data_IF_370439441460
#
_entry.id   IF_370439441460
#
_cell.length_a   1.000
_cell.length_b   1.000
_cell.length_c   1.000
_cell.angle_alpha   90.00
_cell.angle_beta   90.00
_cell.angle_gamma   90.00
#
_symmetry.space_group_name_H-M   'P 1'
#
loop_
_entity.id
_entity.type
_entity.pdbx_description
1 polymer ?
#
# COMPACT_ATOMS: atom_id res chain seq x y z
N UNK A 1 -30.13 37.19 -13.61
CA UNK A 1 -30.92 36.86 -12.34
C UNK A 1 -30.71 35.07 -12.58
N UNK A 2 -30.70 34.87 -13.42
CA UNK A 2 -30.86 32.83 -13.26
C UNK A 2 -29.49 32.02 -13.85
N UNK A 3 -27.94 33.41 -13.82
CA UNK A 3 -26.55 32.73 -14.04
C UNK A 3 -25.94 33.13 -12.16
N UNK A 4 -26.43 33.89 -11.68
CA UNK A 4 -25.86 34.74 -10.55
C UNK A 4 -26.72 33.16 -9.22
N UNK A 5 -27.83 32.78 -9.55
CA UNK A 5 -28.25 31.79 -8.50
C UNK A 5 -27.26 30.45 -8.72
N UNK A 6 -27.32 30.02 -10.16
CA UNK A 6 -26.19 28.99 -10.54
C UNK A 6 -24.88 28.86 -9.83
N UNK A 7 -24.43 30.09 -9.76
CA UNK A 7 -23.22 30.56 -9.31
C UNK A 7 -22.98 29.74 -7.81
N UNK A 8 -24.19 31.05 -7.34
CA UNK A 8 -24.51 30.56 -5.64
C UNK A 8 -24.72 28.80 -5.44
N UNK A 9 -25.30 28.49 -5.93
CA UNK A 9 -25.33 26.72 -5.86
C UNK A 9 -24.53 25.87 -5.69
N UNK A 10 -23.57 26.32 -6.88
CA UNK A 10 -22.53 25.41 -7.22
C UNK A 10 -21.45 25.72 -6.19
N UNK A 11 -21.09 27.03 -5.30
CA UNK A 11 -20.73 27.81 -4.04
C UNK A 11 -20.90 26.79 -2.78
N UNK A 12 -22.63 26.84 -3.17
CA UNK A 12 -22.92 26.08 -1.72
C UNK A 12 -22.22 24.78 -1.78
N UNK A 13 -22.52 23.89 -2.95
CA UNK A 13 -22.17 22.50 -3.31
C UNK A 13 -20.44 22.60 -2.82
N UNK A 14 -19.69 23.34 -3.17
CA UNK A 14 -18.22 23.03 -2.75
C UNK A 14 -17.94 23.16 -1.23
N UNK A 15 -19.11 24.29 -0.30
CA UNK A 15 -18.76 24.39 0.52
C UNK A 15 -19.20 23.43 1.90
N UNK A 16 -20.24 22.63 0.89
CA UNK A 16 -20.53 21.51 1.39
C UNK A 16 -19.84 20.30 1.47
N UNK A 17 -19.40 19.99 0.41
CA UNK A 17 -18.00 18.97 0.18
C UNK A 17 -16.89 19.51 0.95
N UNK A 18 -16.85 20.80 1.14
CA UNK A 18 -15.13 21.07 1.94
C UNK A 18 -15.62 20.85 3.64
N UNK A 19 -16.63 20.86 4.05
CA UNK A 19 -17.07 20.65 5.63
C UNK A 19 -17.11 19.35 5.95
N UNK A 20 -16.95 18.16 4.88
CA UNK A 20 -17.12 16.72 5.70
C UNK A 20 -16.28 15.89 6.03
N UNK A 21 -14.78 16.73 5.54
CA UNK A 21 -13.67 16.32 5.71
C UNK A 21 -12.66 16.83 6.95
N UNK A 22 -13.40 17.90 7.73
CA UNK A 22 -12.77 17.93 9.31
C UNK A 22 -12.90 16.73 10.28
N UNK A 23 -13.72 16.20 10.38
CA UNK A 23 -14.50 15.69 11.39
C UNK A 23 -14.27 14.20 11.71
N UNK A 24 -13.08 13.36 10.81
CA UNK A 24 -12.29 11.92 11.01
C UNK A 24 -11.04 12.05 11.58
N UNK A 25 -10.41 13.19 12.24
CA UNK A 25 -9.00 13.46 12.77
C UNK A 25 -8.85 12.60 13.81
N UNK A 26 -9.81 11.60 14.57
CA UNK A 26 -9.31 11.19 15.80
C UNK A 26 -9.37 9.47 16.11
N UNK A 27 -9.24 8.78 14.70
CA UNK A 27 -8.39 7.50 14.59
C UNK A 27 -6.98 7.86 14.57
N UNK A 28 -6.56 7.09 15.64
CA UNK A 28 -5.15 6.51 15.59
C UNK A 28 -5.31 5.53 14.31
N UNK A 29 -4.98 5.95 13.19
CA UNK A 29 -4.49 5.09 12.26
C UNK A 29 -3.08 4.60 11.82
N UNK A 30 -2.51 5.42 13.17
CA UNK A 30 -0.71 4.64 12.68
C UNK A 30 -0.75 2.98 13.17
N UNK A 31 -0.31 2.71 12.12
CA UNK A 31 -0.48 1.25 12.22
C UNK A 31 -0.17 0.61 13.60
N UNK A 32 -1.08 -0.19 14.15
CA UNK A 32 -0.52 -1.47 15.13
C UNK A 32 -0.03 -2.77 14.12
N UNK A 33 0.68 -2.69 13.15
CA UNK A 33 1.61 -3.37 12.20
C UNK A 33 1.29 -4.45 13.32
N UNK A 34 1.95 -4.48 14.93
CA UNK A 34 2.24 -5.56 15.48
C UNK A 34 0.83 -6.44 15.79
N UNK A 35 -0.19 -6.08 15.52
CA UNK A 35 -1.49 -6.77 15.69
C UNK A 35 -1.77 -7.89 14.58
N UNK A 36 -0.82 -7.58 13.33
CA UNK A 36 -0.94 -8.73 12.19
C UNK A 36 -0.09 -9.83 12.46
N UNK A 37 0.84 -9.99 13.16
CA UNK A 37 1.61 -10.69 13.40
C UNK A 37 1.62 -11.05 14.57
N UNK A 38 0.58 -11.25 15.51
CA UNK A 38 0.26 -11.65 16.89
C UNK A 38 0.77 -12.88 17.40
N UNK A 39 0.34 -14.20 16.53
CA UNK A 39 0.22 -15.45 16.58
C UNK A 39 1.36 -16.40 15.96
N UNK A 40 1.85 -15.47 14.89
CA UNK A 40 3.10 -16.15 14.17
C UNK A 40 3.95 -14.73 13.59
N UNK A 41 5.11 -15.43 13.12
CA UNK A 41 6.33 -14.90 12.78
C UNK A 41 6.54 -14.57 11.45
N UNK A 42 5.82 -14.79 10.39
CA UNK A 42 5.60 -14.86 9.40
C UNK A 42 4.48 -14.84 8.28
N UNK A 43 4.34 -14.16 7.50
CA UNK A 43 3.09 -14.07 6.63
C UNK A 43 3.49 -13.96 5.45
N UNK A 44 2.70 -14.49 4.21
CA UNK A 44 3.64 -14.41 2.52
C UNK A 44 2.36 -14.58 1.68
N UNK A 45 2.08 -13.60 0.65
CA UNK A 45 1.20 -13.82 0.04
C UNK A 45 1.75 -13.61 -1.87
N UNK A 46 0.66 -14.19 -2.52
CA UNK A 46 1.37 -14.19 -3.82
C UNK A 46 0.16 -14.06 -4.62
N UNK A 47 0.25 -13.05 -5.55
CA UNK A 47 -0.68 -12.61 -6.22
C UNK A 47 -0.64 -12.88 -7.90
N UNK A 48 -1.57 -13.68 -9.07
CA UNK A 48 -1.55 -13.17 -10.23
C UNK A 48 -1.62 -11.44 -10.13
N UNK A 49 -0.95 -10.79 -11.36
CA UNK A 49 -0.99 -9.58 -12.03
C UNK A 49 -1.41 -9.67 -13.70
N UNK A 50 -2.11 -9.08 -14.08
CA UNK A 50 -2.72 -9.00 -15.26
C UNK A 50 -3.56 -7.30 -15.31
N UNK A 51 -3.50 -7.14 -16.86
CA UNK A 51 -4.09 -5.60 -17.37
C UNK A 51 -5.23 -6.24 -17.58
N UNK A 52 -6.35 -5.21 -17.23
CA UNK A 52 -7.38 -5.48 -18.11
C UNK A 52 -7.70 -3.49 -18.67
N UNK A 53 -8.32 -3.95 -19.97
CA UNK A 53 -9.18 -2.61 -20.40
C UNK A 53 -10.18 -2.24 -19.88
N UNK A 54 -10.85 -1.32 -20.23
CA UNK A 54 -12.24 -0.12 -19.67
C UNK A 54 -13.33 -1.45 -19.19
N UNK A 55 -13.36 -2.42 -20.12
CA UNK A 55 -14.41 -3.56 -19.99
C UNK A 55 -14.22 -4.77 -19.12
N UNK A 56 -13.12 -4.70 -18.93
CA UNK A 56 -12.45 -5.87 -18.30
C UNK A 56 -11.87 -7.32 -18.72
N UNK A 57 -11.35 -6.74 -20.03
CA UNK A 57 -10.80 -7.78 -21.00
C UNK A 57 -9.74 -7.98 -20.97
N UNK A 58 -8.93 -9.09 -21.11
CA UNK A 58 -7.39 -9.34 -20.33
C UNK A 58 -6.67 -8.22 -21.46
N UNK A 59 -5.63 -7.74 -20.87
CA UNK A 59 -5.04 -7.01 -22.55
C UNK A 59 -3.36 -7.74 -22.31
N UNK A 60 -3.33 -8.30 -23.16
CA UNK A 60 -2.09 -9.24 -23.57
C UNK A 60 -0.53 -8.09 -23.06
N UNK A 61 0.55 -8.66 -22.85
CA UNK A 61 1.93 -8.15 -22.36
C UNK A 61 2.39 -8.08 -20.99
N UNK A 62 1.16 -7.88 -20.10
CA UNK A 62 1.18 -7.34 -18.44
C UNK A 62 0.58 -8.42 -17.44
N UNK A 63 1.05 -9.88 -18.00
CA UNK A 63 0.50 -10.97 -16.98
C UNK A 63 2.11 -10.76 -16.11
N UNK A 64 1.88 -11.42 -15.41
CA UNK A 64 2.99 -11.10 -13.96
C UNK A 64 2.57 -11.73 -12.72
N UNK A 65 3.81 -11.89 -11.85
CA UNK A 65 3.42 -11.72 -10.30
C UNK A 65 3.47 -11.16 -9.06
N UNK A 66 2.97 -11.10 -8.01
CA UNK A 66 3.18 -10.30 -7.24
C UNK A 66 3.49 -10.78 -5.39
N UNK A 67 4.40 -11.05 -5.01
CA UNK A 67 4.70 -11.31 -3.68
C UNK A 67 5.48 -10.30 -2.82
N UNK A 68 4.18 -11.00 -1.70
CA UNK A 68 4.53 -9.74 -0.38
C UNK A 68 4.94 -10.40 0.67
N UNK A 69 5.87 -10.56 1.37
CA UNK A 69 6.40 -11.29 2.90
C UNK A 69 6.33 -10.13 3.83
N UNK A 70 5.77 -10.42 5.08
CA UNK A 70 5.91 -9.64 6.46
C UNK A 70 6.99 -10.75 7.48
N UNK A 71 7.94 -10.15 7.70
CA UNK A 71 8.61 -10.80 8.89
C UNK A 71 8.81 -9.93 10.02
N UNK A 72 8.94 -11.14 11.09
CA UNK A 72 8.86 -10.12 12.56
C UNK A 72 10.47 -10.31 13.08
N UNK A 73 11.09 -9.07 13.65
CA UNK A 73 12.02 -9.15 14.11
C UNK A 73 12.30 -8.69 15.51
N UNK A 74 13.18 -9.49 16.42
CA UNK A 74 13.51 -8.82 17.64
C UNK A 74 14.34 -7.45 17.79
N UNK A 75 14.56 -6.90 19.43
CA UNK A 75 15.33 -5.76 19.48
C UNK A 75 16.79 -6.89 18.81
N UNK A 76 18.04 -6.06 18.60
CA UNK A 76 19.09 -6.54 18.46
C UNK A 76 19.64 -7.51 17.12
N UNK A 77 18.19 -8.01 16.60
CA UNK A 77 18.30 -8.51 15.25
C UNK A 77 18.95 -7.64 14.15
N UNK A 78 19.86 -8.53 13.34
CA UNK A 78 20.28 -8.36 11.77
C UNK A 78 19.22 -8.56 11.21
N UNK A 79 19.03 -7.83 10.02
CA UNK A 79 18.33 -8.01 8.80
C UNK A 79 19.38 -8.02 7.17
N UNK A 80 19.43 -8.99 7.12
CA UNK A 80 20.50 -9.57 5.65
C UNK A 80 20.40 -8.87 4.71
N UNK A 81 18.87 -9.11 4.58
CA UNK A 81 18.06 -8.72 2.92
C UNK A 81 17.32 -7.55 3.05
N UNK A 82 17.94 -6.47 3.17
CA UNK A 82 17.35 -5.24 2.76
C UNK A 82 17.63 -5.23 1.76
N UNK A 83 17.50 -5.24 0.75
CA UNK A 83 17.71 -4.59 -1.14
C UNK A 83 19.60 -4.95 -0.72
N UNK A 84 20.23 -4.38 -0.78
CA UNK A 84 21.54 -4.20 -1.07
C UNK A 84 22.32 -3.71 0.34
N UNK A 85 21.19 -3.50 1.13
CA UNK A 85 21.98 -3.27 2.42
C UNK A 85 22.02 -4.26 3.68
N UNK A 86 22.32 -3.89 4.87
CA UNK A 86 22.46 -5.00 5.96
C UNK A 86 21.82 -4.06 7.33
N UNK A 87 20.71 -4.14 7.90
CA UNK A 87 20.35 -3.15 9.13
C UNK A 87 20.92 -4.08 10.12
N UNK A 88 21.54 -3.62 10.97
CA UNK A 88 22.02 -4.45 12.14
C UNK A 88 21.32 -3.63 13.47
N UNK A 89 21.37 -4.02 14.29
CA UNK A 89 20.49 -4.02 15.82
C UNK A 89 19.61 -3.26 15.84
N UNK A 90 18.46 -3.50 14.88
CA UNK A 90 17.16 -3.12 14.53
C UNK A 90 16.16 -3.33 15.58
N UNK A 91 15.62 -1.85 16.43
CA UNK A 91 14.58 -1.99 17.17
C UNK A 91 13.51 -3.22 16.77
N UNK A 92 12.83 -3.63 17.57
CA UNK A 92 11.53 -4.54 17.63
C UNK A 92 10.51 -4.26 16.56
N UNK A 93 10.37 -4.96 15.50
CA UNK A 93 9.54 -4.33 14.11
C UNK A 93 9.28 -5.10 13.17
N UNK A 94 8.53 -5.06 12.19
CA UNK A 94 8.13 -6.04 10.62
C UNK A 94 8.67 -5.31 9.68
N UNK A 95 9.57 -6.60 8.82
CA UNK A 95 9.62 -6.06 7.78
C UNK A 95 8.79 -6.42 6.57
N UNK A 96 8.29 -5.36 5.45
CA UNK A 96 7.76 -5.90 5.10
C UNK A 96 8.11 -6.16 3.54
N UNK A 97 8.29 -6.93 2.91
CA UNK A 97 9.21 -7.01 1.26
C UNK A 97 8.30 -7.50 -0.03
N UNK A 98 8.12 -6.82 -0.79
CA UNK A 98 7.26 -6.88 -2.34
C UNK A 98 8.07 -7.38 -3.25
N UNK A 99 7.96 -8.31 -4.24
CA UNK A 99 8.64 -8.70 -5.99
C UNK A 99 7.54 -8.78 -6.48
N UNK A 100 7.49 -7.59 -7.21
CA UNK A 100 6.74 -7.95 -8.45
C UNK A 100 7.34 -7.87 -9.87
N UNK A 101 6.63 -8.91 -10.77
CA UNK A 101 7.56 -9.18 -12.25
C UNK A 101 6.14 -8.55 -13.55
N UNK A 102 6.72 -7.98 -14.20
CA UNK A 102 5.34 -7.92 -15.01
C UNK A 102 6.56 -7.31 -16.72
N UNK A 103 6.49 -8.66 -17.83
CA UNK A 103 7.04 -8.70 -18.70
C UNK A 103 8.91 -9.30 -17.91
N UNK A 104 9.47 -8.57 -18.52
CA UNK A 104 11.05 -8.07 -18.05
C UNK A 104 11.53 -7.08 -17.08
N UNK A 105 10.62 -6.70 -17.10
CA UNK A 105 10.49 -5.82 -15.11
C UNK A 105 10.45 -6.51 -13.96
N UNK A 106 11.40 -6.39 -12.99
CA UNK A 106 11.22 -6.85 -11.98
C UNK A 106 10.98 -5.65 -10.50
N UNK A 107 10.63 -5.55 -9.77
CA UNK A 107 10.64 -3.91 -8.33
C UNK A 107 10.76 -4.88 -7.49
N UNK A 108 11.31 -4.66 -6.37
CA UNK A 108 11.91 -5.39 -5.25
C UNK A 108 11.31 -4.26 -4.36
N UNK A 109 10.95 -4.50 -3.74
CA UNK A 109 10.88 -3.41 -2.52
C UNK A 109 10.65 -3.94 -1.35
N UNK A 110 11.24 -3.08 -0.10
CA UNK A 110 10.90 -3.48 0.93
C UNK A 110 11.12 -2.18 2.07
N UNK A 111 10.20 -2.12 3.26
CA UNK A 111 10.00 -1.17 4.53
C UNK A 111 10.46 -1.89 5.75
N UNK A 112 11.05 -1.35 6.19
CA UNK A 112 11.30 -2.06 7.61
C UNK A 112 10.23 -0.85 9.18
N UNK A 113 9.53 -1.87 9.37
CA UNK A 113 8.74 -0.65 10.82
C UNK A 113 9.10 -1.00 12.09
N UNK A 114 9.51 -0.28 12.81
CA UNK A 114 9.69 -0.17 14.07
C UNK A 114 8.74 0.37 15.45
N UNK A 115 9.05 -0.34 16.21
CA UNK A 115 7.90 0.08 17.84
C UNK A 115 8.47 1.10 17.65
N UNK A 116 8.05 2.26 17.99
CA UNK A 116 8.10 4.03 18.73
C UNK A 116 8.09 3.40 20.52
N UNK A 117 9.49 3.62 21.01
CA UNK A 117 9.68 3.65 22.35
C UNK A 117 8.68 4.03 23.15
N UNK A 118 8.08 3.28 24.09
CA UNK A 118 7.24 3.81 24.92
C UNK A 118 5.92 3.53 24.56
N UNK A 119 5.31 3.12 23.34
CA UNK A 119 4.12 3.54 22.40
C UNK A 119 3.97 1.57 21.61
N UNK A 120 2.35 1.11 21.30
CA UNK A 120 2.52 0.58 20.64
C UNK A 120 2.09 0.19 18.93
N UNK A 121 2.31 1.41 18.98
CA UNK A 121 2.81 1.68 17.27
C UNK A 121 4.00 1.41 16.42
N UNK A 122 4.14 1.33 15.43
CA UNK A 122 5.07 1.06 14.60
C UNK A 122 4.99 2.35 13.67
N UNK A 123 5.94 2.67 13.66
CA UNK A 123 6.64 3.44 12.04
C UNK A 123 7.78 2.87 11.00
N UNK A 124 7.68 3.54 9.90
CA UNK A 124 8.41 3.50 8.88
C UNK A 124 9.81 3.87 9.26
N UNK A 125 10.90 3.04 9.10
CA UNK A 125 12.31 3.13 10.17
C UNK A 125 13.02 3.16 8.64
N UNK A 126 13.51 2.22 8.19
CA UNK A 126 13.82 2.14 6.61
C UNK A 126 13.03 1.67 5.52
N UNK A 127 13.69 2.37 4.41
CA UNK A 127 12.90 1.78 2.95
C UNK A 127 14.07 1.70 1.83
N UNK A 128 13.53 0.34 0.76
CA UNK A 128 13.93 0.22 -0.14
C UNK A 128 13.61 -0.16 -1.53
N UNK A 129 14.18 0.29 -2.32
CA UNK A 129 13.26 -0.48 -4.00
C UNK A 129 14.74 -0.39 -4.73
N UNK A 130 14.25 -1.42 -5.44
CA UNK A 130 15.46 -1.70 -6.56
C UNK A 130 14.45 -1.83 -7.95
N UNK A 131 14.29 -1.26 -9.01
CA UNK A 131 13.91 -1.64 -10.21
C UNK A 131 14.95 -2.03 -11.60
N UNK A 132 14.38 -3.21 -12.08
CA UNK A 132 15.75 -3.72 -12.92
C UNK A 132 14.54 -4.00 -14.23
N UNK A 133 15.29 -3.98 -15.36
CA UNK A 133 14.65 -4.17 -16.55
C UNK A 133 15.60 -5.23 -17.56
N UNK A 134 15.25 -6.05 -17.93
CA UNK A 134 16.09 -7.40 -18.86
C UNK A 134 17.18 -7.67 -17.71
N UNK A 135 17.02 -7.38 -16.74
CA UNK A 135 18.16 -8.24 -15.63
C UNK A 135 19.02 -6.64 -15.20
N UNK A 136 18.90 -5.79 -15.51
CA UNK A 136 19.49 -4.61 -15.49
C UNK A 136 19.13 -3.59 -14.78
N UNK A 137 19.70 -3.64 -13.53
CA UNK A 137 19.23 -2.54 -12.58
C UNK A 137 18.90 -0.99 -12.99
N UNK A 138 18.10 -0.32 -13.45
CA UNK A 138 17.66 1.10 -13.56
C UNK A 138 17.51 2.32 -12.77
N UNK A 139 17.13 1.17 -11.62
CA UNK A 139 16.53 2.05 -10.66
C UNK A 139 16.98 1.44 -9.11
N UNK A 140 17.58 2.68 -8.06
CA UNK A 140 17.73 2.06 -6.84
C UNK A 140 17.56 2.90 -5.92
N UNK A 141 17.07 2.80 -4.81
CA UNK A 141 16.57 3.42 -3.30
C UNK A 141 16.90 2.69 -2.51
N UNK A 142 17.92 3.42 -1.15
CA UNK A 142 17.80 3.71 0.01
C UNK A 142 17.45 4.56 0.89
N UNK A 143 16.59 4.25 1.75
CA UNK A 143 16.07 5.55 2.65
C UNK A 143 15.94 5.45 4.14
N UNK A 144 16.76 6.17 4.95
CA UNK A 144 16.52 5.68 6.69
C UNK A 144 15.01 7.13 6.64
N UNK A 145 14.16 7.04 7.61
CA UNK A 145 13.49 7.91 8.70
C UNK A 145 13.56 8.62 10.23
N UNK A 146 14.14 9.57 9.40
CA UNK A 146 14.19 10.19 11.17
C UNK A 146 13.12 11.47 11.56
N UNK A 147 12.32 10.47 12.23
CA UNK A 147 11.08 11.16 12.37
C UNK A 147 10.15 11.22 10.88
N UNK A 148 9.77 12.61 10.90
CA UNK A 148 9.09 12.74 9.28
C UNK A 148 10.39 13.08 8.48
N UNK A 149 11.33 13.06 8.70
CA UNK A 149 12.24 13.04 7.53
C UNK A 149 12.84 11.71 6.77
N UNK A 150 12.18 11.85 5.97
CA UNK A 150 12.87 10.71 4.72
C UNK A 150 13.84 11.15 3.90
N UNK A 151 15.16 10.43 4.72
CA UNK A 151 16.67 10.98 4.12
C UNK A 151 16.96 9.60 3.35
N UNK A 152 17.37 9.80 1.78
CA UNK A 152 16.93 9.14 0.74
C UNK A 152 18.52 9.56 0.34
N UNK A 153 19.16 7.82 -0.35
CA UNK A 153 20.06 7.67 -1.57
C UNK A 153 19.14 7.29 -2.69
N UNK A 154 19.27 7.42 -3.86
CA UNK A 154 18.52 6.94 -4.83
C UNK A 154 20.12 6.63 -6.26
N UNK A 155 20.01 5.69 -6.85
CA UNK A 155 20.45 5.78 -8.48
C UNK A 155 19.68 5.65 -9.51
N UNK A 156 19.78 6.65 -10.83
CA UNK A 156 19.21 6.22 -11.53
C UNK A 156 20.22 5.82 -12.75
N UNK A 157 20.21 5.07 -13.93
CA UNK A 157 21.00 4.98 -14.55
C UNK A 157 22.06 4.90 -14.30
N UNK A 158 23.08 4.12 -13.13
CA UNK A 158 24.59 4.49 -12.44
C UNK A 158 24.59 5.70 -12.09
N UNK A 159 23.54 7.07 -12.03
CA UNK A 159 23.91 8.24 -10.74
C UNK A 159 23.45 7.96 -10.18
N UNK A 160 24.33 8.11 -8.70
CA UNK A 160 23.45 8.20 -7.84
C UNK A 160 23.47 10.14 -7.12
N UNK A 161 22.40 10.13 -5.97
CA UNK A 161 21.88 11.48 -5.70
C UNK A 161 21.04 10.93 -4.77
N UNK A 162 21.32 12.18 -3.55
CA UNK A 162 20.70 11.77 -2.26
C UNK A 162 20.07 13.71 -1.66
N UNK A 163 19.11 13.15 -1.01
CA UNK A 163 18.00 14.43 -0.66
C UNK A 163 17.16 13.73 0.52
N UNK A 164 16.50 14.69 1.50
CA UNK A 164 15.49 14.53 2.11
C UNK A 164 13.86 15.01 1.19
N UNK A 165 13.44 14.17 2.19
CA UNK A 165 11.88 14.47 2.07
C UNK A 165 11.26 15.09 3.30
N UNK A 166 10.56 15.87 3.24
CA UNK A 166 9.73 16.60 4.19
C UNK A 166 8.21 15.96 4.41
N UNK A 167 7.90 15.42 5.67
CA UNK A 167 6.32 14.90 5.57
C UNK A 167 5.48 15.74 6.17
N UNK A 168 5.88 16.82 6.64
CA UNK A 168 5.80 18.03 7.12
C UNK A 168 4.72 17.72 8.33
N UNK A 169 3.47 18.63 8.70
CA UNK A 169 2.85 18.46 10.16
C UNK A 169 1.96 17.16 10.05
N UNK A 170 2.05 16.39 9.86
CA UNK A 170 0.67 15.42 9.66
C UNK A 170 0.84 14.42 10.38
N UNK A 171 0.01 13.82 11.07
CA UNK A 171 -0.29 12.86 12.16
C UNK A 171 0.47 11.52 12.02
N UNK A 172 -0.30 10.96 10.52
CA UNK A 172 -0.24 9.80 9.89
C UNK A 172 0.71 9.85 8.54
N UNK A 173 1.68 9.02 8.86
CA UNK A 173 2.97 8.84 7.43
C UNK A 173 2.79 7.37 7.70
N UNK A 174 3.44 6.81 6.35
CA UNK A 174 3.66 5.55 5.55
C UNK A 174 4.62 5.61 5.04
N UNK A 175 4.89 4.13 4.85
CA UNK A 175 5.96 3.66 3.32
C UNK A 175 5.33 3.97 2.24
N UNK A 176 5.50 4.43 0.93
CA UNK A 176 5.21 3.87 -0.28
C UNK A 176 5.13 2.72 -0.38
N UNK A 177 6.19 1.54 -0.34
CA UNK A 177 6.43 0.35 -0.66
C UNK A 177 5.14 -0.66 0.38
N UNK A 178 4.92 -0.05 1.34
CA UNK A 178 3.95 -1.06 2.77
C UNK A 178 2.44 -0.46 2.93
N UNK A 179 2.33 0.72 2.70
CA UNK A 179 0.80 1.35 3.32
C UNK A 179 -0.10 0.12 2.77
N UNK A 180 0.19 -0.64 1.78
CA UNK A 180 -1.30 -1.30 1.42
C UNK A 180 -1.45 -2.71 2.90
N UNK A 181 -0.09 -2.96 3.02
CA UNK A 181 -0.58 -4.25 4.36
C UNK A 181 -0.70 -3.14 5.69
N UNK A 182 -0.19 -1.91 5.60
CA UNK A 182 -0.34 -1.00 6.72
C UNK A 182 -1.53 -0.92 7.36
N UNK A 183 -2.62 -0.56 6.39
CA UNK A 183 -3.77 -0.61 5.88
C UNK A 183 -4.76 -1.93 6.80
N UNK A 184 -4.19 -2.87 6.44
CA UNK A 184 -4.79 -4.36 7.38
C UNK A 184 -5.28 -4.18 8.65
N UNK A 185 -3.96 -3.07 9.50
CA UNK A 185 -3.83 -2.77 11.01
C UNK A 185 -5.30 -2.03 11.71
N UNK A 186 -5.78 -1.63 10.86
CA UNK A 186 -6.71 -0.79 11.62
C UNK A 186 -7.98 -1.23 12.03
N UNK A 187 -8.17 -1.15 13.02
CA UNK A 187 -9.28 -2.06 13.86
C UNK A 187 -10.65 -1.77 14.25
N UNK A 188 -10.47 -0.32 13.53
CA UNK A 188 -12.33 0.04 13.18
C UNK A 188 -11.80 0.19 11.39
N UNK A 189 -12.05 -0.40 11.14
CA UNK A 189 -12.51 -1.36 9.56
C UNK A 189 -13.58 -1.08 9.30
N UNK A 190 -14.21 0.23 8.72
CA UNK A 190 -15.65 -0.51 8.79
C UNK A 190 -16.26 0.81 7.02
N UNK A 191 -17.20 0.24 6.82
CA UNK A 191 -17.90 0.92 5.58
C UNK A 191 -17.69 2.70 5.53
N UNK A 192 -17.40 3.28 6.96
CA UNK A 192 -17.24 4.78 6.89
C UNK A 192 -16.07 4.68 7.16
N UNK A 193 -15.06 4.05 6.97
CA UNK A 193 -13.85 4.63 7.34
C UNK A 193 -13.42 5.51 6.09
N UNK A 194 -13.10 6.68 6.46
CA UNK A 194 -11.98 7.74 5.68
C UNK A 194 -10.89 8.43 6.80
N UNK A 195 -9.74 8.70 6.10
CA UNK A 195 -9.03 9.44 6.54
C UNK A 195 -7.19 9.43 5.90
N UNK A 196 -6.74 10.64 5.76
CA UNK A 196 -5.03 10.67 5.28
C UNK A 196 -4.22 10.76 6.09
N UNK A 197 -3.40 10.34 5.24
CA UNK A 197 -1.87 10.24 5.36
C UNK A 197 -0.60 10.44 4.74
N UNK A 198 0.52 10.75 5.28
CA UNK A 198 1.77 11.26 4.04
C UNK A 198 2.20 10.33 3.54
N UNK A 199 2.82 10.23 2.53
CA UNK A 199 4.17 9.35 2.28
C UNK A 199 5.14 10.08 1.38
N UNK A 200 6.17 9.65 1.16
CA UNK A 200 7.58 9.98 0.37
C UNK A 200 7.35 9.39 -0.70
N UNK A 201 7.49 9.92 -2.05
CA UNK A 201 7.12 9.81 -2.92
C UNK A 201 8.51 10.29 -3.83
N UNK A 202 9.43 8.90 -4.11
CA UNK A 202 10.86 9.17 -4.55
C UNK A 202 11.12 8.43 -6.06
N UNK A 203 10.71 9.00 -7.12
CA UNK A 203 11.80 8.04 -8.66
C UNK A 203 12.71 8.73 -9.20
N UNK A 204 13.04 8.18 -10.49
CA UNK A 204 14.05 8.70 -11.12
C UNK A 204 13.66 10.23 -11.53
N UNK A 205 13.21 10.93 -11.42
CA UNK A 205 12.69 12.22 -11.58
C UNK A 205 12.36 13.50 -10.43
N UNK A 206 11.62 12.70 -9.43
CA UNK A 206 10.95 13.23 -8.99
C UNK A 206 11.24 13.15 -6.66
N UNK A 207 11.31 13.98 -6.10
CA UNK A 207 10.90 13.46 -4.97
C UNK A 207 10.27 14.69 -3.92
N UNK A 208 9.32 14.38 -3.29
CA UNK A 208 8.27 14.64 -2.73
C UNK A 208 7.26 14.14 -1.94
N UNK A 209 6.71 14.94 -0.79
CA UNK A 209 5.62 14.50 0.28
C UNK A 209 4.55 14.16 -0.96
N UNK A 210 3.88 13.47 -0.93
CA UNK A 210 2.51 12.91 -0.91
C UNK A 210 1.51 13.00 0.33
N UNK A 211 -0.02 13.91 0.07
CA UNK A 211 -0.83 13.63 0.99
C UNK A 211 -1.97 12.71 0.04
N UNK A 212 -2.15 11.21 1.23
CA UNK A 212 -3.03 10.40 0.40
C UNK A 212 -4.33 10.53 1.42
N UNK A 213 -5.27 10.33 0.67
CA UNK A 213 -6.84 9.69 1.25
C UNK A 213 -7.36 8.36 1.10
N UNK A 214 -7.34 7.35 1.75
CA UNK A 214 -7.91 5.77 1.73
C UNK A 214 -9.31 6.11 2.53
N UNK A 215 -10.61 5.90 1.37
CA UNK A 215 -11.63 5.77 1.62
C UNK A 215 -12.39 4.05 1.52
N UNK A 216 -13.29 4.09 2.51
CA UNK A 216 -14.17 2.73 1.80
C UNK A 216 -15.47 3.27 0.91
N UNK A 217 -15.76 2.44 0.07
CA UNK A 217 -16.34 2.80 -0.68
C UNK A 217 -17.95 1.84 -0.61
N UNK A 218 -17.44 0.82 0.31
CA UNK A 218 -18.67 0.42 0.37
C UNK A 218 -18.14 -1.17 0.40
N UNK A 219 -19.09 -2.16 0.85
CA UNK A 219 -18.79 -3.83 0.62
C UNK A 219 -19.06 -4.39 -0.94
N UNK A 220 -18.07 -5.70 -1.38
CA UNK A 220 -18.63 -5.95 -2.56
C UNK A 220 -17.53 -7.42 -2.41
N UNK A 221 -18.09 -8.44 -3.44
CA UNK A 221 -17.69 -9.44 -3.14
C UNK A 221 -16.92 -9.92 -4.43
N UNK A 222 -15.78 -10.12 -3.90
CA UNK A 222 -14.53 -10.33 -5.12
C UNK A 222 -14.65 -12.16 -5.56
N UNK A 223 -14.76 -12.04 -6.48
CA UNK A 223 -14.67 -13.56 -7.41
C UNK A 223 -13.34 -14.17 -8.00
N UNK A 224 -12.84 -14.97 -7.57
CA UNK A 224 -11.45 -15.28 -8.35
C UNK A 224 -10.24 -15.47 -7.73
N UNK A 225 -10.39 -14.72 -6.73
CA UNK A 225 -9.26 -14.64 -5.89
C UNK A 225 -9.17 -15.60 -4.81
N UNK A 226 -8.23 -16.73 -4.61
CA UNK A 226 -7.99 -17.39 -3.99
C UNK A 226 -8.11 -18.99 -4.71
N UNK A 227 -7.49 -19.67 -5.48
CA UNK A 227 -7.41 -20.95 -6.12
C UNK A 227 -6.52 -22.08 -5.21
N UNK A 228 -6.31 -21.50 -3.75
CA UNK A 228 -5.90 -22.50 -2.82
C UNK A 228 -7.21 -23.32 -1.62
N UNK A 229 -7.15 -24.46 -2.20
CA UNK A 229 -8.56 -25.13 -1.29
C UNK A 229 -8.31 -25.46 0.30
N UNK A 230 -7.57 -24.23 0.81
CA UNK A 230 -7.12 -24.24 2.65
C UNK A 230 -8.23 -22.93 2.99
N UNK A 231 -8.96 -22.32 1.66
CA UNK A 231 -9.42 -21.35 2.49
C UNK A 231 -10.78 -21.97 2.12
N UNK A 232 -11.70 -21.41 3.76
CA UNK A 232 -13.02 -21.87 3.84
C UNK A 232 -13.84 -20.47 2.69
N UNK A 233 -13.44 -20.89 1.24
CA UNK A 233 -14.59 -19.83 0.44
C UNK A 233 -15.99 -20.12 0.29
N UNK A 234 -16.52 -19.21 0.70
CA UNK A 234 -17.98 -19.66 -0.32
C UNK A 234 -18.01 -19.71 -1.52
N UNK A 235 -18.82 -20.54 -2.46
CA UNK A 235 -19.30 -20.18 -3.37
C UNK A 235 -19.70 -18.47 -4.39
N UNK A 236 -19.78 -17.42 -3.66
CA UNK A 236 -19.87 -16.14 -3.94
C UNK A 236 -18.48 -15.45 -3.74
N UNK A 237 -17.28 -16.08 -3.93
CA UNK A 237 -16.14 -15.50 -3.61
C UNK A 237 -16.16 -14.64 -1.98
N UNK A 238 -14.83 -13.92 -1.96
CA UNK A 238 -14.48 -13.50 -0.62
C UNK A 238 -15.53 -11.59 -0.54
N UNK A 239 -15.57 -11.36 0.48
CA UNK A 239 -16.74 -10.00 0.70
C UNK A 239 -15.56 -9.31 1.38
N UNK A 240 -15.17 -8.29 0.59
CA UNK A 240 -14.19 -7.44 0.73
C UNK A 240 -14.97 -5.60 1.14
N UNK A 241 -14.20 -5.00 2.11
CA UNK A 241 -14.44 -3.48 1.57
C UNK A 241 -13.76 -2.94 0.40
N UNK A 242 -14.15 -2.29 -0.44
CA UNK A 242 -13.47 -1.69 -1.45
C UNK A 242 -13.43 -0.22 -0.97
N UNK A 243 -11.88 0.05 -1.25
CA UNK A 243 -11.38 1.16 -0.50
C UNK A 243 -10.32 1.88 -1.67
N UNK A 244 -10.69 2.75 -1.80
CA UNK A 244 -10.02 4.16 -2.67
C UNK A 244 -8.82 4.61 -2.19
N UNK A 245 -7.56 4.90 -2.65
CA UNK A 245 -6.91 6.02 -2.69
C UNK A 245 -6.83 6.74 -3.71
N UNK A 246 -6.85 7.62 -3.06
CA UNK A 246 -6.53 9.00 -3.88
C UNK A 246 -5.34 10.15 -3.12
N UNK A 247 -4.62 10.60 -4.56
CA UNK A 247 -4.32 11.54 -3.88
C UNK A 247 -4.90 13.06 -3.24
N UNK A 248 -4.48 13.77 -2.66
CA UNK A 248 -5.57 14.82 -2.17
C UNK A 248 -5.46 16.08 -3.03
N UNK A 249 -4.51 15.96 -3.97
CA UNK A 249 -4.56 16.76 -4.93
C UNK A 249 -5.42 17.03 -6.28
N UNK A 250 -5.70 15.25 -6.53
CA UNK A 250 -6.65 15.33 -7.53
C UNK A 250 -7.90 15.05 -7.29
N UNK A 251 -8.94 15.94 -7.87
CA UNK A 251 -9.91 16.42 -7.41
C UNK A 251 -11.05 15.47 -7.86
N UNK A 252 -10.53 14.58 -8.41
CA UNK A 252 -11.31 13.21 -9.46
C UNK A 252 -10.77 11.80 -9.48
N UNK A 253 -9.56 11.84 -9.26
CA UNK A 253 -8.66 10.73 -9.45
C UNK A 253 -8.18 9.37 -8.58
N UNK A 254 -9.12 8.63 -8.55
CA UNK A 254 -8.34 6.88 -7.54
C UNK A 254 -7.45 6.70 -7.82
N UNK A 255 -6.65 6.81 -7.48
CA UNK A 255 -4.80 6.20 -7.77
C UNK A 255 -4.86 4.40 -8.01
N UNK A 256 -5.52 4.05 -6.54
CA UNK A 256 -5.47 2.78 -6.70
C UNK A 256 -7.22 2.95 -5.89
N UNK A 257 -7.36 1.40 -5.90
CA UNK A 257 -8.53 0.49 -5.54
C UNK A 257 -7.93 -0.67 -4.85
N UNK A 258 -7.99 -0.78 -3.54
CA UNK A 258 -8.02 -2.22 -2.37
C UNK A 258 -9.18 -3.03 -1.84
N UNK A 259 -8.65 -3.78 -2.15
CA UNK A 259 -10.25 -4.78 -1.45
C UNK A 259 -9.52 -5.54 -0.59
N UNK A 260 -10.27 -5.63 0.84
CA UNK A 260 -9.52 -5.98 2.29
C UNK A 260 -10.67 -6.83 2.29
N UNK A 261 -10.59 -8.08 2.58
CA UNK A 261 -11.42 -8.83 3.41
C UNK A 261 -12.36 -8.15 4.54
N UNK A 262 -13.60 -8.91 4.55
CA UNK A 262 -14.66 -7.73 5.90
C UNK A 262 -14.35 -8.26 7.06
N UNK A 263 -13.97 -9.69 7.32
CA UNK A 263 -13.60 -10.25 8.55
C UNK A 263 -11.83 -11.10 8.41
N UNK A 264 -11.56 -11.52 9.48
CA UNK A 264 -10.92 -12.30 9.42
C UNK A 264 -11.03 -13.76 8.64
N UNK A 265 -10.12 -14.08 7.35
CA UNK A 265 -10.43 -15.02 6.74
C UNK A 265 -9.18 -16.36 7.34
N UNK A 266 -10.07 -17.51 7.75
CA UNK A 266 -9.41 -18.58 8.40
C UNK A 266 -9.10 -19.23 7.51
N UNK A 267 -7.37 -19.81 7.31
CA UNK A 267 -6.23 -20.47 6.94
C UNK A 267 -6.16 -21.37 7.75
N UNK A 268 -5.99 -22.37 7.42
CA UNK A 268 -4.87 -24.00 8.26
C UNK A 268 -5.00 -23.92 9.65
N UNK A 269 -5.71 -23.27 10.15
CA UNK A 269 -6.30 -23.04 11.62
C UNK A 269 -6.05 -21.69 12.24
N UNK A 270 -5.72 -20.53 11.43
CA UNK A 270 -5.05 -19.13 12.03
C UNK A 270 -6.27 -18.13 10.99
N UNK A 271 -6.21 -16.89 11.78
CA UNK A 271 -6.53 -16.42 11.49
C UNK A 271 -5.85 -15.00 10.73
N UNK A 272 -6.13 -14.53 9.51
CA UNK A 272 -5.55 -13.66 8.98
C UNK A 272 -6.33 -12.57 8.76
N UNK A 273 -6.28 -11.63 9.77
CA UNK A 273 -6.67 -10.46 9.68
C UNK A 273 -7.04 -9.34 8.09
N UNK A 274 -7.68 -9.31 7.67
CA UNK A 274 -8.27 -8.17 6.31
C UNK A 274 -7.27 -8.47 5.48
N UNK A 275 -7.35 -9.46 5.00
CA UNK A 275 -6.27 -9.85 4.41
C UNK A 275 -6.64 -8.99 2.90
N UNK A 276 -5.25 -8.38 2.17
CA UNK A 276 -5.83 -7.77 1.03
C UNK A 276 -5.70 -8.62 -0.52
N UNK A 277 -7.36 -9.16 -0.66
CA UNK A 277 -7.79 -9.95 -1.83
C UNK A 277 -7.49 -9.46 -2.86
N UNK A 278 -7.46 -7.95 -3.50
CA UNK A 278 -6.94 -7.52 -4.87
C UNK A 278 -6.83 -6.31 -4.32
N UNK A 279 -5.81 -5.75 -5.38
CA UNK A 279 -5.63 -4.79 -5.96
C UNK A 279 -5.51 -4.03 -7.72
N UNK A 280 -6.42 -2.64 -7.57
CA UNK A 280 -6.54 -2.46 -9.02
C UNK A 280 -5.63 -1.00 -8.82
N UNK A 281 -5.42 -0.79 -9.61
CA UNK A 281 -4.38 0.58 -10.37
C UNK A 281 -4.84 0.85 -11.61
N UNK A 282 -4.76 2.03 -12.44
CA UNK A 282 -5.21 2.72 -13.68
C UNK A 282 -3.65 2.93 -13.62
N UNK A 283 -3.40 2.36 -14.95
CA UNK A 283 -2.23 2.80 -15.62
C UNK A 283 -2.39 3.16 -17.18
N UNK A 284 -1.50 3.98 -17.67
CA UNK A 284 -1.40 4.90 -19.55
C UNK A 284 -0.28 3.75 -20.35
N UNK A 285 -0.96 2.99 -21.13
CA UNK A 285 -0.36 2.42 -22.43
C UNK A 285 -0.52 2.86 -24.11
N UNK A 286 0.10 3.24 -24.94
CA UNK A 286 -0.02 4.01 -26.07
C UNK A 286 -1.45 4.52 -26.31
N UNK A 287 -1.68 5.36 -25.27
CA UNK A 287 -2.97 6.24 -25.49
C UNK A 287 -4.09 6.00 -24.69
N UNK A 288 -4.08 4.61 -24.59
CA UNK A 288 -5.00 3.85 -23.72
C UNK A 288 -4.86 4.25 -22.28
N UNK A 289 -6.16 4.11 -21.43
CA UNK A 289 -6.34 3.56 -20.08
C UNK A 289 -6.46 2.47 -19.77
N UNK A 290 -5.80 1.73 -18.81
CA UNK A 290 -5.82 0.05 -18.28
C UNK A 290 -6.20 0.06 -16.78
N UNK A 291 -6.30 -0.96 -16.33
CA UNK A 291 -6.45 -1.27 -15.28
C UNK A 291 -5.60 -2.66 -14.72
N UNK A 292 -4.38 -2.23 -14.30
CA UNK A 292 -3.54 -3.23 -13.62
C UNK A 292 -4.17 -4.24 -12.39
N UNK A 293 -4.53 -5.27 -12.58
CA UNK A 293 -5.42 -6.22 -11.28
C UNK A 293 -4.11 -6.92 -10.88
N UNK A 294 -3.95 -7.00 -9.52
CA UNK A 294 -3.63 -8.08 -8.84
C UNK A 294 -4.33 -8.82 -7.90
N UNK A 295 -4.51 -10.42 -8.38
CA UNK A 295 -5.47 -10.94 -7.55
C UNK A 295 -4.69 -12.14 -6.81
N UNK A 296 -5.16 -11.96 -5.46
CA UNK A 296 -4.66 -12.74 -4.41
C UNK A 296 -4.46 -14.47 -4.65
N UNK A 297 -3.69 -15.21 -5.14
CA UNK A 297 -3.69 -16.62 -5.21
C UNK A 297 -3.22 -17.49 -4.29
N UNK A 298 -2.33 -17.41 -3.34
CA UNK A 298 -2.11 -18.06 -2.28
C UNK A 298 -1.84 -17.59 -1.18
N UNK A 299 -2.27 -17.60 0.31
CA UNK A 299 -1.33 -17.03 1.61
C UNK A 299 -0.89 -17.85 2.14
N UNK A 300 -0.28 -17.93 3.04
CA UNK A 300 0.74 -18.53 4.07
C UNK A 300 0.88 -17.87 5.46
N UNK A 301 0.81 -19.02 6.19
CA UNK A 301 1.33 -18.44 7.64
C UNK A 301 2.71 -19.34 8.42
N UNK A 302 3.68 -18.93 9.00
CA UNK A 302 4.50 -19.87 9.44
C UNK A 302 5.07 -19.27 10.76
#
# INVERSE_FOLDING_TARGET
MKKAILIALVAVMIAVMGVSFTACNNATTQGQLQNILNDHNHESFEYAVSAQDKDGNPVAGYDGSYTVTLDKYTQGSTVTDFGSATLSDVKKGILVKGHLTVGTTEYFTGSYFSIISGSSYMVPAYSFRTIKKDGNVTFSLNAAYDGKKFNYTRTVDGKESSGTVDLGKVVNYYDNNEFHQALRTITTFSESLAFSFSMPIVSATEASSVSITARVLGKVNVKNAFTDSRADLQDGGIACYKTAISRATEVAGISQTLFYAVGDVAMSGWNMKHILVRIQEPFKADGNTYSMVYDLKTAELH
#
